data_IF_341981839982
#
_entry.id   IF_341981839982
#
_cell.length_a   1.000
_cell.length_b   1.000
_cell.length_c   1.000
_cell.angle_alpha   90.00
_cell.angle_beta   90.00
_cell.angle_gamma   90.00
#
_symmetry.space_group_name_H-M   'P 1'
#
loop_
_entity.id
_entity.type
_entity.pdbx_description
1 polymer ?
#
# COMPACT_ATOMS: atom_id res chain seq x y z
N UNK A 1 -0.98 -21.23 16.57
CA UNK A 1 -0.74 -19.87 15.98
C UNK A 1 -1.23 -19.77 14.85
N UNK A 2 -2.19 -19.23 14.24
CA UNK A 2 -1.87 -19.17 12.44
C UNK A 2 -1.00 -18.63 11.43
N UNK A 3 -1.00 -20.43 10.82
CA UNK A 3 0.70 -19.57 9.35
C UNK A 3 0.23 -18.37 8.83
N UNK A 4 -0.37 -17.89 9.22
CA UNK A 4 -1.09 -16.50 7.94
C UNK A 4 -0.13 -14.73 8.55
N UNK A 5 0.23 -15.20 9.82
CA UNK A 5 0.37 -13.93 9.69
C UNK A 5 2.03 -13.52 9.39
N UNK A 6 2.26 -14.17 8.37
CA UNK A 6 4.09 -14.25 7.98
C UNK A 6 3.75 -14.87 6.64
N UNK A 7 4.88 -13.77 5.46
CA UNK A 7 4.95 -14.47 4.14
C UNK A 7 5.36 -15.34 4.07
N UNK A 8 5.20 -16.60 3.21
CA UNK A 8 6.08 -17.89 3.33
C UNK A 8 7.23 -17.75 1.86
N UNK A 9 8.20 -17.04 2.62
CA UNK A 9 9.39 -16.63 1.97
C UNK A 9 10.61 -17.91 3.07
N UNK A 10 11.47 -17.84 1.69
CA UNK A 10 12.95 -18.82 2.30
C UNK A 10 13.60 -17.82 2.74
N UNK A 11 14.46 -17.70 3.98
CA UNK A 11 15.11 -16.56 4.78
C UNK A 11 16.24 -16.88 4.14
N UNK A 12 16.97 -15.91 3.06
CA UNK A 12 18.04 -15.50 2.17
C UNK A 12 18.58 -13.68 2.74
N UNK A 13 19.58 -13.48 2.41
CA UNK A 13 20.13 -11.79 2.07
C UNK A 13 19.16 -11.28 1.01
N UNK A 14 19.17 -12.02 0.04
CA UNK A 14 18.50 -11.52 -1.37
C UNK A 14 16.19 -11.15 -0.32
N UNK A 15 16.18 -12.37 0.08
CA UNK A 15 14.57 -12.04 0.30
C UNK A 15 14.53 -10.87 1.78
N UNK A 16 15.59 -10.42 2.36
CA UNK A 16 15.40 -10.05 3.64
C UNK A 16 16.11 -8.50 2.57
N UNK A 17 16.29 -7.85 1.37
CA UNK A 17 16.62 -6.70 0.78
C UNK A 17 15.32 -6.38 -0.02
N UNK A 18 14.52 -7.37 -0.38
CA UNK A 18 13.28 -7.84 -1.53
C UNK A 18 12.40 -7.00 -0.07
N UNK A 19 12.21 -8.05 1.02
CA UNK A 19 11.66 -7.44 2.11
C UNK A 19 11.82 -6.20 2.81
N UNK A 20 12.81 -5.62 3.00
CA UNK A 20 12.88 -4.19 3.36
C UNK A 20 12.60 -3.04 1.73
N UNK A 21 12.69 -3.64 1.35
CA UNK A 21 12.15 -2.88 -0.22
C UNK A 21 10.75 -2.16 -0.11
N UNK A 22 9.82 -3.78 0.50
CA UNK A 22 7.97 -3.81 0.32
C UNK A 22 8.20 -3.01 1.58
N UNK A 23 8.50 -3.13 2.62
CA UNK A 23 8.32 -2.15 3.77
C UNK A 23 7.97 -0.86 3.17
N UNK A 24 9.15 -0.04 2.90
CA UNK A 24 9.63 1.03 2.49
C UNK A 24 8.08 1.54 1.27
N UNK A 25 8.20 0.75 0.41
CA UNK A 25 7.19 0.70 -0.70
C UNK A 25 5.58 1.02 -0.03
N UNK A 26 5.41 0.33 1.17
CA UNK A 26 4.14 0.32 1.86
C UNK A 26 3.78 1.29 2.87
N UNK A 27 4.81 1.82 3.65
CA UNK A 27 5.05 3.27 4.27
C UNK A 27 5.05 4.46 3.21
N UNK A 28 5.80 4.64 2.40
CA UNK A 28 5.41 5.41 1.40
C UNK A 28 3.74 5.58 0.71
N UNK A 29 3.70 4.40 0.38
CA UNK A 29 2.12 4.17 0.00
C UNK A 29 0.70 4.49 1.05
N UNK A 30 1.38 3.85 1.90
CA UNK A 30 0.03 4.67 3.05
C UNK A 30 0.23 6.26 2.91
N UNK A 31 1.37 6.47 2.92
CA UNK A 31 1.51 8.12 3.35
C UNK A 31 1.15 9.05 2.38
N UNK A 32 1.12 8.41 0.76
CA UNK A 32 0.74 8.98 -0.13
C UNK A 32 -1.07 8.65 -0.66
N UNK A 33 -1.00 7.49 0.23
CA UNK A 33 -3.00 7.36 -0.25
C UNK A 33 -3.61 8.02 1.12
N UNK A 34 -2.97 8.67 2.25
CA UNK A 34 -3.64 9.27 3.25
C UNK A 34 -3.47 10.87 2.72
N UNK A 35 -2.56 11.11 1.92
CA UNK A 35 -2.49 12.65 1.78
C UNK A 35 -3.48 12.65 0.36
N UNK A 36 -3.95 11.48 -0.24
CA UNK A 36 -5.17 12.09 -1.32
C UNK A 36 -6.62 11.67 -0.81
N UNK A 37 -6.21 10.71 0.56
CA UNK A 37 -8.05 10.80 1.37
C UNK A 37 -8.41 11.95 1.62
N UNK A 38 -7.44 12.52 2.46
CA UNK A 38 -7.48 14.14 2.95
C UNK A 38 -8.04 14.86 2.02
N UNK A 39 -7.05 15.23 1.09
CA UNK A 39 -7.55 16.81 -0.06
C UNK A 39 -8.81 15.67 -1.12
N UNK A 40 -9.08 14.43 -0.91
CA UNK A 40 -10.91 14.08 -1.27
C UNK A 40 -11.79 14.51 -0.21
N UNK A 41 -11.52 14.26 1.41
CA UNK A 41 -12.04 14.57 2.31
C UNK A 41 -12.42 16.47 2.40
N UNK A 42 -11.25 16.84 2.07
CA UNK A 42 -11.35 18.53 2.39
C UNK A 42 -12.84 19.03 1.13
N UNK A 43 -12.68 18.32 -0.55
CA UNK A 43 -13.40 18.60 -1.71
C UNK A 43 -15.12 18.06 -1.31
N UNK A 44 -14.77 17.13 -0.45
CA UNK A 44 -15.90 16.36 0.24
C UNK A 44 -17.24 17.79 1.03
N UNK A 45 -16.19 17.70 1.98
CA UNK A 45 -17.01 18.93 2.77
C UNK A 45 -17.03 20.05 2.10
N UNK A 46 -16.87 20.37 1.08
CA UNK A 46 -17.02 21.99 0.41
C UNK A 46 -18.12 21.93 -0.54
N UNK A 47 -17.90 20.07 -0.98
CA UNK A 47 -19.52 19.88 -2.22
C UNK A 47 -20.80 20.00 -0.65
N UNK A 48 -20.35 18.90 0.28
CA UNK A 48 -21.59 19.29 1.52
C UNK A 48 -22.22 20.46 1.87
N UNK A 49 -21.01 21.38 1.97
CA UNK A 49 -21.49 22.87 2.19
C UNK A 49 -22.65 23.20 1.43
N UNK A 50 -21.98 22.86 -0.18
CA UNK A 50 -22.71 23.67 -1.59
C UNK A 50 -24.24 22.58 -1.68
N UNK A 51 -24.09 21.50 -1.29
CA UNK A 51 -25.48 21.00 -1.32
C UNK A 51 -26.52 21.39 -0.55
N UNK A 52 -26.21 21.44 0.89
CA UNK A 52 -26.97 22.14 2.38
C UNK A 52 -27.51 23.48 1.21
N UNK A 53 -26.99 24.30 1.10
CA UNK A 53 -26.83 25.58 0.60
C UNK A 53 -28.16 25.58 -0.80
N UNK A 54 -27.58 24.96 -1.42
CA UNK A 54 -28.55 25.12 -2.70
C UNK A 54 -30.06 24.09 -2.51
N UNK A 55 -29.74 23.32 -1.37
CA UNK A 55 -30.98 22.84 -1.13
C UNK A 55 -32.19 23.61 -0.19
N UNK A 56 -31.58 24.70 0.55
CA UNK A 56 -32.21 25.06 1.27
C UNK A 56 -32.82 26.16 0.47
N UNK A 57 -32.06 26.70 -0.89
CA UNK A 57 -32.74 28.06 -1.82
C UNK A 57 -33.44 26.54 -2.53
N UNK A 58 -33.58 26.12 -2.95
CA UNK A 58 -34.79 24.93 -3.97
C UNK A 58 -35.76 24.85 -3.16
N UNK A 59 -35.49 24.53 -1.82
CA UNK A 59 -36.72 24.72 -0.89
C UNK A 59 -37.75 25.90 -0.99
N UNK A 60 -37.08 27.33 -1.08
CA UNK A 60 -37.48 28.44 -1.17
C UNK A 60 -38.25 28.24 -2.80
N UNK A 61 -37.55 28.06 -3.22
CA UNK A 61 -37.74 28.31 -5.14
C UNK A 61 -39.23 27.28 -5.48
N UNK A 62 -39.29 26.00 -4.30
CA UNK A 62 -40.45 24.73 -4.79
C UNK A 62 -41.04 25.37 -4.12
N UNK A 63 -41.31 26.37 -2.90
CA UNK A 63 -42.81 26.76 -2.36
C UNK A 63 -43.11 28.13 -3.37
N UNK A 64 -41.94 28.53 -3.78
CA UNK A 64 -42.65 29.73 -4.62
C UNK A 64 -43.20 29.74 -5.51
N UNK A 65 -42.23 28.43 -6.67
CA UNK A 65 -43.12 27.62 -7.65
C UNK A 65 -44.43 26.94 -7.43
N UNK A 66 -44.89 26.48 -6.23
CA UNK A 66 -45.90 25.73 -6.11
C UNK A 66 -47.15 26.74 -5.54
N UNK A 67 -46.73 28.05 -5.03
CA UNK A 67 -47.94 29.15 -4.69
C UNK A 67 -47.91 29.52 -6.00
N UNK A 68 -47.13 30.00 -6.99
CA UNK A 68 -47.20 30.22 -8.64
C UNK A 68 -48.15 29.28 -9.49
N UNK A 69 -48.31 27.98 -9.31
CA UNK A 69 -49.19 26.98 -9.52
C UNK A 69 -50.39 26.92 -8.63
N UNK A 70 -50.83 27.27 -7.40
CA UNK A 70 -52.11 27.80 -6.98
C UNK A 70 -52.56 28.54 -7.72
N UNK A 71 -52.28 29.54 -8.03
CA UNK A 71 -52.65 31.14 -8.40
C UNK A 71 -53.13 30.81 -9.95
N UNK A 72 -52.26 29.99 -11.03
CA UNK A 72 -52.63 29.63 -11.84
C UNK A 72 -53.94 28.82 -11.77
N UNK A 73 -54.14 27.80 -11.18
CA UNK A 73 -55.16 26.52 -11.32
C UNK A 73 -56.58 27.45 -10.47
N UNK A 74 -56.13 28.48 -9.68
CA UNK A 74 -57.42 29.52 -9.23
C UNK A 74 -57.78 30.43 -10.68
N UNK A 75 -56.94 31.14 -11.01
CA UNK A 75 -57.68 31.73 -12.49
C UNK A 75 -57.73 30.78 -13.68
N UNK A 76 -57.92 29.89 -13.94
CA UNK A 76 -57.99 29.14 -15.20
C UNK A 76 -58.41 27.38 -14.97
N UNK A 77 -58.84 27.17 -13.52
CA UNK A 77 -59.61 26.16 -13.15
C UNK A 77 -58.26 25.09 -13.58
N UNK A 78 -58.43 23.60 -13.22
CA UNK A 78 -57.42 22.58 -13.64
C UNK A 78 -56.91 21.99 -15.11
N UNK A 79 -55.95 22.73 -15.37
CA UNK A 79 -55.14 22.31 -16.52
C UNK A 79 -54.03 21.09 -16.50
N UNK A 80 -54.10 20.61 -15.72
CA UNK A 80 -53.15 18.98 -15.31
C UNK A 80 -52.99 18.09 -16.48
N UNK A 81 -54.85 18.36 -16.76
CA UNK A 81 -55.02 17.10 -18.12
C UNK A 81 -54.80 17.44 -19.36
N UNK A 82 -54.52 18.81 -19.49
CA UNK A 82 -54.47 19.27 -20.49
C UNK A 82 -52.67 19.28 -21.09
N UNK A 83 -51.90 19.90 -19.74
CA UNK A 83 -50.47 19.93 -20.06
C UNK A 83 -49.87 18.60 -20.17
N UNK A 84 -50.54 17.25 -19.69
CA UNK A 84 -49.79 16.07 -19.83
C UNK A 84 -50.58 15.19 -21.23
N UNK A 85 -51.40 15.75 -21.64
CA UNK A 85 -51.30 15.53 -23.15
C UNK A 85 -51.15 16.07 -23.99
N UNK A 86 -50.52 17.49 -24.19
CA UNK A 86 -49.89 17.88 -24.53
C UNK A 86 -48.23 17.86 -24.67
N UNK A 87 -47.81 16.45 -23.64
CA UNK A 87 -45.74 16.69 -23.98
C UNK A 87 -45.84 15.54 -24.92
N UNK A 88 -45.40 16.24 -25.94
CA UNK A 88 -44.33 15.23 -27.19
C UNK A 88 -43.12 15.15 -27.17
N UNK A 89 -41.90 16.06 -26.93
CA UNK A 89 -40.30 16.40 -26.89
C UNK A 89 -40.19 17.07 -25.35
N UNK A 90 -39.39 17.19 -24.85
CA UNK A 90 -38.75 17.60 -23.71
C UNK A 90 -38.01 18.85 -24.49
N UNK A 91 -38.16 19.70 -23.86
CA UNK A 91 -37.82 21.10 -24.47
C UNK A 91 -36.42 21.29 -23.41
N UNK A 92 -36.20 21.05 -22.13
CA UNK A 92 -34.70 20.81 -21.54
C UNK A 92 -33.83 19.50 -21.73
N UNK A 93 -33.13 19.46 -22.08
CA UNK A 93 -32.21 18.32 -21.80
C UNK A 93 -30.55 18.27 -21.17
N UNK A 94 -30.35 17.41 -20.35
CA UNK A 94 -29.12 17.84 -20.02
C UNK A 94 -28.22 16.73 -20.81
N UNK A 95 -26.64 16.91 -20.39
CA UNK A 95 -25.57 16.51 -20.91
C UNK A 95 -25.34 16.24 -19.92
N UNK A 96 -24.34 15.19 -19.94
CA UNK A 96 -23.33 14.26 -19.08
C UNK A 96 -21.76 14.66 -19.12
N UNK A 97 -21.06 15.42 -18.71
CA UNK A 97 -19.36 15.47 -18.51
C UNK A 97 -18.73 14.66 -17.40
N UNK A 98 -17.38 14.49 -17.86
CA UNK A 98 -16.70 13.90 -17.07
C UNK A 98 -15.57 15.06 -16.40
N UNK A 99 -15.64 15.35 -14.99
CA UNK A 99 -14.46 16.06 -14.05
C UNK A 99 -14.23 14.99 -13.23
N UNK A 100 -12.84 15.86 -13.27
CA UNK A 100 -11.58 14.91 -12.50
C UNK A 100 -11.39 15.87 -10.83
N UNK A 101 -11.40 14.99 -9.99
CA UNK A 101 -11.40 15.35 -8.98
C UNK A 101 -10.10 14.52 -8.32
N UNK A 102 -9.01 15.03 -8.11
CA UNK A 102 -7.72 14.03 -7.36
C UNK A 102 -7.97 12.81 -7.87
N UNK A 103 -7.78 12.88 -9.28
CA UNK A 103 -7.83 11.39 -9.91
C UNK A 103 -8.78 10.50 -9.41
N UNK A 104 -10.57 11.12 -9.45
CA UNK A 104 -11.48 10.13 -9.59
C UNK A 104 -12.67 11.39 -10.43
N UNK A 105 -12.81 9.69 -11.09
CA UNK A 105 -13.66 10.24 -12.45
C UNK A 105 -14.82 10.77 -12.00
N UNK A 106 -15.48 11.54 -11.61
CA UNK A 106 -16.49 12.54 -11.56
C UNK A 106 -17.66 12.17 -12.81
N UNK A 107 -19.29 12.19 -12.87
CA UNK A 107 -20.18 12.88 -13.64
C UNK A 107 -21.19 13.93 -13.70
N UNK A 108 -20.21 14.82 -14.25
CA UNK A 108 -20.92 16.51 -13.62
C UNK A 108 -22.18 16.66 -14.95
N UNK A 109 -23.25 17.52 -14.32
CA UNK A 109 -24.45 17.32 -15.17
C UNK A 109 -24.51 18.84 -15.99
N UNK A 110 -24.41 19.01 -17.47
CA UNK A 110 -24.63 20.62 -17.69
C UNK A 110 -26.11 20.62 -18.17
N UNK A 111 -27.06 21.61 -17.69
CA UNK A 111 -27.66 22.36 -17.74
C UNK A 111 -28.12 24.03 -17.71
N UNK A 112 -28.82 24.32 -18.02
CA UNK A 112 -29.15 26.07 -18.27
C UNK A 112 -29.54 26.37 -16.77
N UNK A 113 -30.18 26.04 -16.29
CA UNK A 113 -30.93 26.79 -14.72
C UNK A 113 -30.92 25.37 -13.20
N UNK A 114 -31.29 24.48 -13.51
CA UNK A 114 -31.45 23.74 -12.43
C UNK A 114 -31.11 22.04 -12.16
N UNK A 115 -30.01 21.83 -12.62
CA UNK A 115 -29.94 20.50 -12.42
C UNK A 115 -28.21 20.71 -11.60
N UNK A 116 -27.89 21.72 -11.20
CA UNK A 116 -26.75 21.69 -10.21
C UNK A 116 -26.55 21.18 -8.64
N UNK A 117 -27.98 21.03 -8.68
CA UNK A 117 -28.36 20.10 -7.31
C UNK A 117 -28.07 18.55 -7.42
N UNK A 118 -28.50 18.18 -8.71
CA UNK A 118 -28.25 16.66 -8.91
C UNK A 118 -27.14 16.20 -9.36
N UNK A 119 -25.94 17.26 -9.81
CA UNK A 119 -24.78 16.80 -10.39
C UNK A 119 -23.82 16.72 -8.82
N UNK A 120 -24.49 17.99 -8.35
CA UNK A 120 -23.86 17.76 -6.71
C UNK A 120 -23.50 16.79 -5.77
N UNK A 121 -24.72 16.18 -5.99
CA UNK A 121 -25.38 15.18 -5.33
C UNK A 121 -24.77 13.78 -5.61
N UNK A 122 -25.20 13.37 -7.15
CA UNK A 122 -24.23 12.43 -7.65
C UNK A 122 -22.11 12.42 -7.90
N UNK A 123 -22.03 13.45 -7.39
CA UNK A 123 -20.92 13.45 -7.57
C UNK A 123 -20.81 13.58 -5.77
N UNK A 124 -21.01 13.88 -4.81
CA UNK A 124 -21.09 13.13 -3.42
C UNK A 124 -21.19 11.52 -2.92
N UNK A 125 -21.68 11.04 -3.82
CA UNK A 125 -22.37 9.80 -3.41
C UNK A 125 -20.94 9.20 -4.20
N UNK A 126 -20.31 9.16 -5.19
CA UNK A 126 -20.02 8.42 -6.17
C UNK A 126 -18.15 8.86 -5.03
N UNK A 127 -17.90 10.39 -5.00
CA UNK A 127 -16.74 10.76 -3.45
C UNK A 127 -16.53 9.80 -2.59
N UNK A 128 -18.11 9.71 -1.82
CA UNK A 128 -17.68 9.29 -0.83
C UNK A 128 -17.94 7.53 -0.60
N UNK A 129 -17.60 7.05 -1.69
CA UNK A 129 -17.31 5.68 -2.00
C UNK A 129 -15.60 5.61 -2.20
N UNK A 130 -15.57 6.30 -2.88
CA UNK A 130 -13.65 6.07 -2.85
C UNK A 130 -12.82 6.62 -2.08
N UNK A 131 -13.76 7.67 -0.99
CA UNK A 131 -13.24 8.17 0.16
C UNK A 131 -13.01 6.87 0.98
N UNK A 132 -14.13 5.92 1.04
CA UNK A 132 -14.67 4.65 1.93
C UNK A 132 -13.60 3.54 1.82
N UNK A 133 -13.42 3.26 0.36
CA UNK A 133 -12.33 2.64 -0.26
C UNK A 133 -10.80 2.87 -0.05
N UNK A 134 -10.45 4.08 -0.08
CA UNK A 134 -9.23 5.10 0.23
C UNK A 134 -9.14 4.40 1.39
N UNK A 135 -10.00 4.80 2.46
CA UNK A 135 -9.28 4.85 3.82
C UNK A 135 -9.29 3.43 4.30
N UNK A 136 -10.18 2.60 3.34
CA UNK A 136 -9.94 0.67 4.03
C UNK A 136 -8.95 0.25 3.38
N UNK A 137 -8.60 1.20 2.10
CA UNK A 137 -6.92 0.97 1.96
C UNK A 137 -6.15 1.23 2.51
N UNK A 138 -5.57 2.19 3.38
CA UNK A 138 -4.85 3.10 4.25
C UNK A 138 -4.51 2.05 5.42
N UNK A 139 -5.92 1.98 6.36
CA UNK A 139 -5.93 0.99 7.15
C UNK A 139 -5.66 -0.51 7.15
N UNK A 140 -5.48 -1.31 5.70
CA UNK A 140 -5.43 -2.62 5.45
C UNK A 140 -3.73 -2.39 5.52
N UNK A 141 -3.54 -1.43 4.86
CA UNK A 141 -1.44 -1.32 4.89
C UNK A 141 -0.93 -0.83 5.74
N UNK A 142 -1.76 -0.16 6.87
CA UNK A 142 -1.35 0.19 8.27
C UNK A 142 -1.34 -0.51 9.24
N UNK A 143 -2.29 -1.93 9.38
CA UNK A 143 -2.27 -2.88 10.29
C UNK A 143 -2.62 -4.14 9.86
N UNK A 144 -2.58 -4.35 8.61
CA UNK A 144 -2.57 -6.10 8.02
C UNK A 144 -1.15 -5.81 7.27
N UNK A 145 -0.45 -5.08 6.83
CA UNK A 145 0.46 -5.43 5.61
C UNK A 145 1.80 -5.02 6.23
N UNK A 146 1.99 -3.56 6.53
CA UNK A 146 3.38 -3.55 7.41
C UNK A 146 3.35 -4.42 8.81
N UNK A 147 2.38 -4.74 9.53
CA UNK A 147 2.74 -5.86 10.64
C UNK A 147 3.49 -6.74 9.87
N UNK A 148 2.17 -7.45 9.05
CA UNK A 148 2.76 -8.81 8.21
C UNK A 148 4.10 -8.84 7.53
N UNK A 149 4.60 -7.86 6.97
CA UNK A 149 6.27 -7.70 6.22
C UNK A 149 7.35 -7.73 7.67
N UNK A 150 6.89 -6.53 8.83
CA UNK A 150 7.70 -6.48 10.00
C UNK A 150 8.11 -8.10 10.58
N UNK A 151 6.79 -8.80 10.83
CA UNK A 151 7.23 -9.94 11.41
C UNK A 151 7.59 -11.38 10.54
N UNK A 152 8.04 -11.14 8.54
CA UNK A 152 8.43 -11.75 8.23
C UNK A 152 10.05 -11.06 8.25
N UNK A 153 10.08 -9.90 8.16
CA UNK A 153 11.64 -9.45 7.91
C UNK A 153 12.55 -9.56 9.64
N UNK A 154 11.73 -9.82 10.82
CA UNK A 154 11.88 -10.21 11.90
C UNK A 154 12.71 -11.73 11.74
N UNK A 155 11.80 -12.45 11.51
CA UNK A 155 11.91 -14.13 10.99
C UNK A 155 13.36 -14.70 10.31
N UNK A 156 13.50 -13.57 9.11
CA UNK A 156 14.19 -13.72 8.05
C UNK A 156 15.90 -12.85 9.00
N UNK A 157 15.80 -12.13 10.03
CA UNK A 157 17.08 -11.82 10.59
C UNK A 157 17.62 -12.60 11.70
N UNK A 158 16.30 -13.50 12.32
CA UNK A 158 16.54 -14.20 13.27
C UNK A 158 17.28 -15.44 12.64
N UNK A 159 17.12 -16.03 11.66
CA UNK A 159 17.43 -17.52 10.72
C UNK A 159 18.89 -16.94 9.71
N UNK A 160 18.66 -15.83 9.71
CA UNK A 160 20.37 -15.33 8.82
C UNK A 160 20.99 -15.19 10.17
N UNK A 161 20.63 -14.57 10.99
CA UNK A 161 21.92 -14.77 12.08
C UNK A 161 22.26 -16.11 12.88
N UNK A 162 21.44 -17.29 12.90
CA UNK A 162 21.53 -18.42 13.39
C UNK A 162 22.43 -19.17 12.14
N UNK A 163 22.17 -18.83 11.29
CA UNK A 163 22.95 -19.27 9.86
C UNK A 163 24.57 -18.66 10.08
N UNK A 164 24.51 -17.42 10.07
CA UNK A 164 25.75 -16.84 10.39
C UNK A 164 26.89 -17.47 12.10
N UNK A 165 25.91 -17.16 12.55
CA UNK A 165 26.53 -18.35 13.95
C UNK A 165 27.33 -20.07 14.14
N UNK A 166 26.52 -20.76 13.15
CA UNK A 166 26.79 -22.21 12.52
C UNK A 166 27.83 -22.08 12.00
N UNK A 167 28.09 -21.44 11.37
CA UNK A 167 29.03 -20.89 10.18
C UNK A 167 30.29 -20.45 11.10
N UNK A 168 30.21 -19.65 11.65
CA UNK A 168 31.12 -19.16 12.59
C UNK A 168 31.62 -20.23 13.79
N UNK A 169 31.04 -21.10 14.34
CA UNK A 169 31.09 -22.08 15.18
C UNK A 169 31.69 -23.23 14.52
N UNK A 170 31.31 -23.42 13.16
CA UNK A 170 32.31 -24.73 11.94
C UNK A 170 33.69 -24.14 11.55
N UNK A 171 33.96 -22.54 11.11
CA UNK A 171 35.18 -22.18 10.90
C UNK A 171 36.27 -22.45 12.07
N UNK A 172 35.84 -21.40 13.60
CA UNK A 172 36.45 -21.92 14.62
C UNK A 172 36.43 -23.19 14.99
N UNK A 173 35.88 -24.30 15.17
CA UNK A 173 36.17 -25.35 15.00
C UNK A 173 37.46 -26.03 13.80
N UNK A 174 37.12 -25.52 13.03
CA UNK A 174 38.08 -25.91 11.73
C UNK A 174 39.95 -25.02 11.96
N UNK A 175 39.53 -23.56 12.48
CA UNK A 175 40.86 -22.89 12.69
C UNK A 175 41.22 -24.06 14.59
N UNK A 176 40.70 -24.22 15.42
CA UNK A 176 41.32 -25.42 16.66
C UNK A 176 41.95 -26.10 15.61
N UNK A 177 41.09 -27.01 15.12
CA UNK A 177 41.97 -28.12 14.42
C UNK A 177 43.00 -27.94 13.94
N UNK A 178 43.53 -26.90 13.24
CA UNK A 178 44.39 -26.77 12.21
C UNK A 178 45.70 -26.01 13.08
N UNK A 179 44.72 -25.57 14.13
CA UNK A 179 46.06 -25.12 15.07
C UNK A 179 46.52 -26.10 15.63
N UNK A 180 45.79 -27.23 16.30
CA UNK A 180 46.35 -28.43 16.97
C UNK A 180 47.31 -28.91 16.28
N UNK A 181 46.62 -29.46 14.76
CA UNK A 181 47.69 -29.88 13.99
C UNK A 181 48.90 -29.50 13.85
N UNK A 182 49.10 -27.83 13.83
CA UNK A 182 49.95 -27.03 13.56
C UNK A 182 51.25 -27.49 14.89
N UNK A 183 50.57 -27.00 15.90
CA UNK A 183 51.34 -27.55 16.91
C UNK A 183 51.71 -29.07 17.68
N UNK A 184 50.99 -30.03 17.25
CA UNK A 184 51.46 -31.13 16.78
C UNK A 184 52.36 -31.71 16.06
N UNK A 185 52.89 -30.87 14.67
CA UNK A 185 53.76 -30.97 13.90
C UNK A 185 54.88 -30.44 14.13
N UNK A 186 55.07 -29.08 14.59
CA UNK A 186 55.59 -28.31 15.59
C UNK A 186 56.67 -29.38 16.38
N UNK A 187 55.42 -30.03 17.58
CA UNK A 187 56.64 -30.39 18.32
C UNK A 187 56.85 -31.97 17.87
N UNK A 188 56.79 -32.42 16.79
CA UNK A 188 57.12 -33.55 16.07
C UNK A 188 58.49 -33.23 15.80
N UNK A 189 58.48 -31.97 14.92
CA UNK A 189 59.80 -31.26 14.26
C UNK A 189 60.82 -31.17 15.56
N UNK A 190 60.31 -30.77 16.74
CA UNK A 190 61.16 -30.41 17.93
C UNK A 190 61.63 -31.87 18.49
N UNK A 191 61.67 -32.72 18.49
CA UNK A 191 61.66 -33.98 19.03
C UNK A 191 62.21 -34.33 17.67
N UNK A 192 62.27 -34.25 16.43
CA UNK A 192 63.26 -35.14 15.11
C UNK A 192 64.17 -34.34 15.61
N UNK A 193 64.83 -32.92 15.53
CA UNK A 193 65.69 -32.11 15.88
C UNK A 193 66.32 -32.63 17.22
N UNK A 194 65.74 -33.37 18.15
CA UNK A 194 66.53 -33.16 19.52
C UNK A 194 66.94 -34.99 18.88
N UNK A 195 66.39 -35.45 18.19
CA UNK A 195 66.96 -36.76 17.87
C UNK A 195 68.46 -37.16 17.04
N UNK A 196 68.70 -36.20 16.54
CA UNK A 196 70.51 -35.57 15.94
C UNK A 196 69.83 -36.62 14.58
N UNK A 197 69.26 -36.71 13.52
CA UNK A 197 69.18 -36.65 12.45
C UNK A 197 69.18 -35.84 11.78
N UNK A 198 70.65 -35.36 10.88
CA UNK A 198 70.18 -33.94 9.87
C UNK A 198 69.37 -33.90 9.08
N UNK A 199 68.61 -32.77 8.98
CA UNK A 199 67.44 -32.62 7.74
C UNK A 199 67.96 -31.53 6.70
N UNK A 200 68.58 -32.67 5.58
CA UNK A 200 68.04 -31.68 4.44
C UNK A 200 66.90 -30.86 3.97
N UNK A 201 66.91 -30.01 3.75
CA UNK A 201 65.78 -28.91 3.91
C UNK A 201 64.78 -29.65 2.58
N UNK A 202 63.96 -30.27 2.73
CA UNK A 202 63.34 -30.98 1.89
C UNK A 202 61.68 -30.46 2.04
N UNK A 203 62.52 -28.96 0.83
CA UNK A 203 60.85 -28.34 0.56
C UNK A 203 59.75 -28.78 0.32
N UNK A 204 59.24 -29.07 1.33
CA UNK A 204 57.73 -30.08 1.79
C UNK A 204 56.87 -28.98 2.25
N UNK A 205 57.08 -27.88 1.77
CA UNK A 205 55.76 -26.49 2.36
C UNK A 205 55.01 -25.84 1.37
N UNK A 206 54.89 -26.87 -0.32
CA UNK A 206 54.26 -26.34 -1.40
C UNK A 206 53.16 -26.93 -1.98
N UNK A 207 53.07 -28.34 -1.13
CA UNK A 207 52.08 -29.63 -1.57
C UNK A 207 50.65 -29.80 -0.80
N UNK A 208 49.72 -29.16 -1.33
CA UNK A 208 48.32 -29.06 -0.82
C UNK A 208 47.60 -28.16 0.12
N UNK A 209 47.85 -26.96 -0.63
CA UNK A 209 46.71 -25.85 -0.62
C UNK A 209 45.49 -25.73 -1.40
N UNK A 210 45.67 -27.44 -1.96
CA UNK A 210 44.23 -27.77 -2.69
C UNK A 210 43.54 -28.69 -2.22
N UNK A 211 41.88 -28.80 -1.57
CA UNK A 211 41.45 -29.42 -1.65
C UNK A 211 40.85 -29.15 0.31
N UNK A 212 40.19 -28.81 0.72
CA UNK A 212 38.87 -28.94 1.08
C UNK A 212 38.26 -27.60 1.30
N UNK A 213 37.39 -27.36 0.24
CA UNK A 213 35.81 -26.50 0.75
C UNK A 213 35.21 -25.98 -0.74
N UNK A 214 34.83 -27.00 -1.29
CA UNK A 214 33.23 -26.97 -2.27
C UNK A 214 32.56 -27.08 -1.36
#
# INVERSE_FOLDING_TARGET
MSGKDKLAIFPSRGAQMLMKSRLHGAQKGHGLLKKKADALQMRFRLILGKIIETKTLMGEVMKEAAFSLAEAKFATGDFNQVVLQNVTKAQIKIRSKKDNVAGVNLPVFESYQDVELASLQTSFVTLDEVIKITNRRVNAIEHVIIPRIEKTLAYIISELDELEREEFYRLKKIQDKKKQAKAKLEAARAEMIASGRDVEAANMLDEGDDDILF
#
